data_IF_585505164815
#
_entry.id   IF_585505164815
#
_cell.length_a   1.000
_cell.length_b   1.000
_cell.length_c   1.000
_cell.angle_alpha   90.00
_cell.angle_beta   90.00
_cell.angle_gamma   90.00
#
_symmetry.space_group_name_H-M   'P 1'
#
loop_
_entity.id
_entity.type
_entity.pdbx_description
1 polymer ?
#
# COMPACT_ATOMS: atom_id res chain seq x y z
N UNK A 1 -21.38 -17.66 54.94
CA UNK A 1 -20.66 -17.75 54.11
C UNK A 1 -20.68 -16.91 52.63
N UNK A 2 -20.97 -15.64 52.89
CA UNK A 2 -21.83 -14.37 51.97
C UNK A 2 -20.57 -13.25 51.96
N UNK A 3 -19.59 -13.19 52.42
CA UNK A 3 -18.21 -11.91 52.07
C UNK A 3 -17.42 -12.27 50.97
N UNK A 4 -16.94 -13.29 51.04
CA UNK A 4 -15.96 -14.15 49.99
C UNK A 4 -16.46 -13.85 48.45
N UNK A 5 -17.85 -14.25 48.35
CA UNK A 5 -17.81 -13.69 47.10
C UNK A 5 -18.50 -12.60 46.15
N UNK A 6 -18.50 -11.67 46.68
CA UNK A 6 -18.74 -10.23 46.43
C UNK A 6 -17.76 -9.90 46.32
N UNK A 7 -16.22 -9.97 47.10
CA UNK A 7 -15.27 -9.65 46.72
C UNK A 7 -14.45 -9.56 45.35
N UNK A 8 -14.87 -11.29 44.69
CA UNK A 8 -14.35 -11.63 43.46
C UNK A 8 -15.12 -10.61 42.26
N UNK A 9 -16.35 -10.80 42.10
CA UNK A 9 -17.06 -9.72 41.07
C UNK A 9 -16.45 -8.59 41.69
N UNK A 10 -15.79 -7.39 42.24
CA UNK A 10 -15.57 -6.49 42.26
C UNK A 10 -13.74 -6.25 41.09
N UNK A 11 -13.39 -7.56 41.60
CA UNK A 11 -12.24 -7.53 41.28
C UNK A 11 -11.69 -8.06 39.77
N UNK A 12 -13.15 -8.50 38.88
CA UNK A 12 -12.97 -8.74 37.67
C UNK A 12 -14.00 -7.67 36.92
N UNK A 13 -14.00 -6.43 37.14
CA UNK A 13 -14.44 -5.64 36.49
C UNK A 13 -13.04 -4.66 36.18
N UNK A 14 -12.34 -4.42 37.40
CA UNK A 14 -11.33 -3.41 37.16
C UNK A 14 -10.25 -4.11 36.18
N UNK A 15 -10.27 -5.28 36.23
CA UNK A 15 -8.95 -5.94 34.74
C UNK A 15 -9.74 -5.76 33.10
N UNK A 16 -10.57 -5.59 33.32
CA UNK A 16 -11.43 -5.13 31.88
C UNK A 16 -11.43 -3.86 31.57
N UNK A 17 -11.17 -2.67 32.19
CA UNK A 17 -10.67 -1.20 31.99
C UNK A 17 -9.54 -0.99 31.42
N UNK A 18 -8.85 -2.20 31.91
CA UNK A 18 -7.32 -1.82 31.46
C UNK A 18 -6.78 -2.47 30.03
N UNK A 19 -7.66 -2.94 29.21
CA UNK A 19 -7.53 -3.22 28.15
C UNK A 19 -7.07 -1.77 26.86
N UNK A 20 -6.25 -1.06 27.01
CA UNK A 20 -5.88 -0.24 26.59
C UNK A 20 -5.57 -0.62 24.74
N UNK A 21 -6.82 -0.14 23.85
CA UNK A 21 -6.71 0.05 23.12
C UNK A 21 -4.88 -0.05 22.05
N UNK A 22 -5.04 -1.40 22.00
CA UNK A 22 -3.92 -1.87 20.98
C UNK A 22 -4.07 -1.24 20.07
N UNK A 23 -4.11 -0.18 19.13
CA UNK A 23 -4.19 0.25 17.92
C UNK A 23 -3.62 -0.45 17.07
N UNK A 24 -4.34 -1.39 16.30
CA UNK A 24 -3.42 -2.58 15.03
C UNK A 24 -3.48 -1.54 14.32
N UNK A 25 -1.61 -1.16 13.95
CA UNK A 25 -1.68 -0.44 13.06
C UNK A 25 -1.92 -0.92 11.55
N UNK A 26 -2.40 -0.32 11.03
CA UNK A 26 -3.27 -0.80 9.80
C UNK A 26 -2.02 -0.99 9.05
N UNK A 27 -2.38 -1.95 8.15
CA UNK A 27 -1.79 -2.90 7.26
C UNK A 27 -2.23 -2.55 5.68
N UNK A 28 -1.64 -2.01 5.73
CA UNK A 28 -2.21 -1.75 3.74
C UNK A 28 -1.49 -2.58 2.41
N UNK A 29 -2.33 -3.14 1.77
CA UNK A 29 -1.43 -3.81 0.70
C UNK A 29 -2.00 -3.07 -0.96
N UNK A 30 -0.56 -3.26 -1.60
CA UNK A 30 -0.29 -2.30 -2.55
C UNK A 30 0.00 -3.08 -3.60
N UNK A 31 -0.01 -2.94 -4.68
CA UNK A 31 0.32 -4.06 -6.27
C UNK A 31 0.90 -2.94 -7.30
N UNK A 32 1.93 -3.01 -7.83
CA UNK A 32 1.77 -2.79 -9.21
C UNK A 32 3.24 -2.37 -10.36
N UNK A 33 3.06 -1.31 -11.01
CA UNK A 33 4.04 -0.68 -11.37
C UNK A 33 5.42 -0.62 -10.95
N UNK A 34 6.65 -1.43 -10.99
CA UNK A 34 7.81 -1.75 -10.80
C UNK A 34 9.10 -0.59 -10.86
N UNK A 35 8.80 0.25 -11.90
CA UNK A 35 9.22 1.75 -11.95
C UNK A 35 9.36 2.46 -10.70
N UNK A 36 8.01 2.44 -9.70
CA UNK A 36 8.40 3.23 -8.55
C UNK A 36 8.99 2.62 -7.23
N UNK A 37 8.82 1.35 -7.36
CA UNK A 37 8.65 -0.01 -6.38
C UNK A 37 9.93 0.85 -5.65
N UNK A 38 11.73 1.12 -5.45
CA UNK A 38 12.07 1.69 -4.84
C UNK A 38 12.05 2.97 -4.55
N UNK A 39 11.80 3.53 -4.81
CA UNK A 39 11.06 4.48 -4.06
C UNK A 39 10.08 4.51 -3.16
N UNK A 40 9.03 3.44 -3.28
CA UNK A 40 8.19 3.14 -2.05
C UNK A 40 8.66 2.66 -1.41
N UNK A 41 9.49 1.61 -2.01
CA UNK A 41 10.31 0.93 -0.56
C UNK A 41 10.94 1.90 0.12
N UNK A 42 11.19 2.67 0.03
CA UNK A 42 12.53 3.53 0.66
C UNK A 42 10.88 4.64 1.82
N UNK A 43 9.83 5.47 1.07
CA UNK A 43 8.86 6.42 1.61
C UNK A 43 7.75 5.00 2.63
N UNK A 44 7.36 4.01 2.10
CA UNK A 44 7.21 3.00 3.14
C UNK A 44 7.42 2.57 4.26
N UNK A 45 9.10 2.89 4.20
CA UNK A 45 10.12 2.75 5.32
C UNK A 45 9.74 3.30 6.10
N UNK A 46 10.00 4.39 5.62
CA UNK A 46 9.92 5.71 6.33
C UNK A 46 8.76 5.90 7.18
N UNK A 47 7.27 6.04 6.17
CA UNK A 47 5.89 5.59 6.97
C UNK A 47 5.72 4.65 8.41
N UNK A 48 6.30 4.03 7.95
CA UNK A 48 5.95 2.92 9.06
C UNK A 48 6.76 3.32 9.99
N UNK A 49 8.37 4.01 10.29
CA UNK A 49 9.21 4.06 11.08
C UNK A 49 8.33 5.67 12.09
N UNK A 50 7.41 6.89 11.28
CA UNK A 50 7.13 7.93 11.91
C UNK A 50 6.03 7.97 12.54
N UNK A 51 4.95 6.13 12.97
CA UNK A 51 3.75 6.76 13.19
C UNK A 51 2.74 6.20 12.47
N UNK A 52 3.24 6.20 10.89
CA UNK A 52 2.06 6.03 9.87
C UNK A 52 1.82 4.12 9.46
N UNK A 53 0.63 3.82 8.64
CA UNK A 53 0.23 2.30 8.24
C UNK A 53 2.07 1.99 7.70
N UNK A 54 1.39 0.23 7.79
CA UNK A 54 2.74 -0.64 7.69
C UNK A 54 2.29 -0.89 6.06
N UNK A 55 2.96 -0.59 5.11
CA UNK A 55 2.54 -0.84 3.85
C UNK A 55 3.37 -1.93 3.32
N UNK A 56 2.97 -3.11 2.43
CA UNK A 56 3.60 -4.11 2.04
C UNK A 56 3.22 -3.89 0.25
N UNK A 57 3.96 -3.31 0.10
CA UNK A 57 3.89 -3.26 -2.13
C UNK A 57 4.89 -4.36 -2.53
N UNK A 58 4.19 -4.30 -4.01
CA UNK A 58 5.27 -5.70 -4.66
C UNK A 58 5.15 -4.95 -6.04
N UNK A 59 5.72 -5.24 -6.79
CA UNK A 59 6.24 -4.29 -7.69
C UNK A 59 5.98 -5.54 -9.32
N UNK A 60 4.88 -6.04 -9.04
CA UNK A 60 4.37 -7.14 -10.47
C UNK A 60 3.86 -6.13 -11.79
N UNK A 61 3.87 -5.30 -11.98
CA UNK A 61 4.07 -4.38 -13.53
C UNK A 61 2.66 -3.24 -13.41
N UNK A 62 2.51 -2.55 -14.15
CA UNK A 62 1.24 -1.53 -13.74
C UNK A 62 -0.36 -2.23 -14.64
N UNK A 63 0.01 -3.28 -15.08
CA UNK A 63 -1.10 -4.01 -15.66
C UNK A 63 -1.55 -5.08 -14.57
N UNK A 64 -0.38 -5.78 -14.06
CA UNK A 64 -1.28 -6.81 -12.59
C UNK A 64 -1.40 -6.01 -11.56
N UNK A 65 -1.21 -4.49 -11.30
CA UNK A 65 -1.67 -3.74 -10.16
C UNK A 65 -2.89 -3.09 -10.50
N UNK A 66 -3.53 -3.09 -11.85
CA UNK A 66 -4.48 -2.36 -11.87
C UNK A 66 -5.42 -3.49 -11.68
N UNK A 67 -5.19 -4.81 -12.29
CA UNK A 67 -6.36 -5.97 -12.14
C UNK A 67 -6.33 -6.28 -10.71
N UNK A 68 -5.62 -6.13 -10.22
CA UNK A 68 -5.40 -6.50 -8.74
C UNK A 68 -6.83 -5.39 -7.94
N UNK A 69 -6.12 -4.03 -8.13
CA UNK A 69 -7.15 -2.64 -7.57
C UNK A 69 -8.55 -2.95 -7.68
N UNK A 70 -8.77 -3.42 -9.47
CA UNK A 70 -10.03 -3.71 -10.16
C UNK A 70 -11.13 -4.71 -9.58
N UNK A 71 -10.18 -5.70 -9.03
CA UNK A 71 -10.49 -7.44 -8.90
C UNK A 71 -11.11 -6.82 -6.89
N UNK A 72 -10.34 -5.91 -6.36
CA UNK A 72 -10.37 -5.79 -5.07
C UNK A 72 -9.14 -5.87 -3.59
N UNK A 73 -8.28 -6.78 -4.58
CA UNK A 73 -7.30 -7.13 -3.78
C UNK A 73 -6.48 -7.16 -2.72
N UNK A 74 -6.12 -5.65 -3.32
CA UNK A 74 -5.21 -4.71 -2.61
C UNK A 74 -6.13 -3.41 -2.44
N UNK A 75 -5.09 -2.52 -1.49
CA UNK A 75 -5.98 -1.47 -1.33
C UNK A 75 -5.53 -0.39 -1.95
N UNK A 76 -4.84 0.04 -2.71
CA UNK A 76 -4.36 0.47 -4.02
C UNK A 76 -3.50 -0.25 -4.66
N UNK A 77 -3.10 0.26 -6.09
CA UNK A 77 -2.27 0.09 -7.32
C UNK A 77 -1.14 0.91 -7.93
N UNK A 78 -0.20 0.65 -8.04
CA UNK A 78 0.41 1.86 -8.80
C UNK A 78 0.38 1.08 -10.33
N UNK A 79 0.36 2.60 -10.99
CA UNK A 79 0.71 2.20 -12.50
C UNK A 79 0.78 3.65 -13.33
N UNK A 80 2.38 3.31 -13.95
CA UNK A 80 2.38 4.38 -15.34
C UNK A 80 2.02 4.62 -15.93
N UNK A 81 0.38 3.50 -16.44
CA UNK A 81 -0.52 4.71 -17.27
C UNK A 81 -1.79 4.50 -16.81
N UNK A 82 -2.61 5.90 -16.77
CA UNK A 82 -3.84 5.80 -16.15
C UNK A 82 -5.10 4.81 -16.32
N UNK A 83 -5.57 4.66 -15.29
CA UNK A 83 -6.84 3.60 -15.82
C UNK A 83 -7.71 4.16 -16.24
N UNK A 84 -8.34 3.15 -17.60
CA UNK A 84 -9.30 3.80 -18.22
C UNK A 84 -11.06 3.82 -17.62
N UNK A 85 -11.82 4.86 -18.17
CA UNK A 85 -12.94 4.98 -17.79
C UNK A 85 -13.72 3.69 -17.50
N UNK A 86 -13.38 2.48 -19.04
CA UNK A 86 -14.14 1.34 -18.70
C UNK A 86 -14.01 0.70 -17.72
N UNK A 87 -12.25 0.61 -17.05
CA UNK A 87 -12.04 -0.22 -15.63
C UNK A 87 -12.29 0.29 -14.79
N UNK A 88 -12.03 1.93 -14.48
CA UNK A 88 -12.68 2.58 -13.36
C UNK A 88 -14.20 2.24 -13.24
N UNK A 89 -15.11 2.19 -13.97
CA UNK A 89 -16.20 1.67 -13.70
C UNK A 89 -16.65 0.34 -13.03
N UNK A 90 -15.79 -0.09 -13.09
CA UNK A 90 -15.70 -2.08 -12.59
C UNK A 90 -15.49 -2.04 -11.14
N UNK A 91 -14.62 -0.57 -10.45
CA UNK A 91 -14.31 -0.70 -9.13
C UNK A 91 -15.29 0.05 -8.52
N UNK A 92 -15.96 -1.54 -7.12
CA UNK A 92 -17.44 -0.67 -6.46
C UNK A 92 -17.23 0.09 -5.81
N UNK A 93 -15.90 0.23 -5.29
CA UNK A 93 -15.63 0.93 -3.95
C UNK A 93 -15.46 3.17 -4.91
N UNK A 94 -14.96 3.19 -5.62
CA UNK A 94 -14.76 3.86 -6.47
C UNK A 94 -13.22 3.79 -6.90
N UNK A 95 -12.81 5.38 -7.54
CA UNK A 95 -11.18 5.67 -7.74
C UNK A 95 -10.83 6.75 -7.78
N UNK A 96 -10.00 6.83 -7.23
CA UNK A 96 -9.01 8.16 -7.19
C UNK A 96 -7.81 8.06 -7.20
N UNK A 97 -7.01 9.16 -8.89
CA UNK A 97 -5.68 8.80 -8.81
C UNK A 97 -4.92 10.06 -8.96
N UNK A 98 -3.91 9.14 -8.28
CA UNK A 98 -2.78 10.57 -7.32
C UNK A 98 -1.61 10.47 -8.44
N UNK A 99 -1.13 11.57 -9.15
CA UNK A 99 0.07 11.71 -9.35
C UNK A 99 1.03 11.42 -8.34
N UNK A 100 2.14 10.76 -8.18
CA UNK A 100 3.40 10.22 -7.67
C UNK A 100 4.20 10.63 -7.46
N UNK A 101 4.83 9.92 -8.67
CA UNK A 101 6.28 9.73 -8.73
C UNK A 101 6.37 10.16 -10.38
N UNK A 102 7.09 11.51 -10.68
CA UNK A 102 7.54 11.65 -12.18
C UNK A 102 8.73 11.28 -11.87
N UNK A 103 8.90 10.54 -13.77
CA UNK A 103 10.69 10.71 -14.20
C UNK A 103 10.89 10.10 -16.09
N UNK A 104 11.33 9.85 -16.54
CA UNK A 104 11.74 9.47 -17.69
C UNK A 104 12.34 7.83 -18.06
N UNK A 105 11.24 7.92 -19.24
CA UNK A 105 11.38 6.63 -19.95
C UNK A 105 13.31 6.16 -20.78
N UNK A 106 13.89 5.89 -20.10
CA UNK A 106 15.78 5.92 -20.77
C UNK A 106 15.47 4.22 -22.06
N UNK A 107 16.03 4.62 -22.99
CA UNK A 107 16.91 3.61 -24.09
C UNK A 107 17.78 3.27 -24.05
N UNK A 108 17.73 2.03 -23.81
CA UNK A 108 18.66 1.26 -23.30
C UNK A 108 19.19 0.56 -24.82
N UNK A 109 20.85 0.67 -24.83
CA UNK A 109 20.84 -0.26 -26.16
C UNK A 109 22.13 -1.32 -25.53
N UNK A 110 22.98 -2.21 -26.33
CA UNK A 110 24.55 -2.69 -25.31
C UNK A 110 24.91 -3.21 -27.32
N UNK A 111 25.06 -2.05 -27.82
CA UNK A 111 26.32 -2.14 -28.86
C UNK A 111 27.88 -1.13 -28.98
N UNK A 112 28.52 -2.22 -28.52
CA UNK A 112 30.52 -1.81 -28.37
C UNK A 112 30.62 -0.96 -29.95
N UNK A 113 31.26 0.17 -29.56
CA UNK A 113 31.53 1.11 -30.83
C UNK A 113 30.54 1.96 -31.36
N UNK A 114 28.94 1.54 -30.92
CA UNK A 114 28.58 3.11 -31.26
C UNK A 114 28.19 4.27 -30.27
N UNK A 115 28.39 5.26 -30.81
CA UNK A 115 28.03 6.12 -30.58
C UNK A 115 26.46 6.61 -30.42
N UNK A 116 25.17 6.11 -30.09
CA UNK A 116 23.92 6.61 -30.09
C UNK A 116 23.23 8.12 -30.10
N UNK A 117 22.86 8.41 -31.25
CA UNK A 117 22.67 9.77 -31.16
C UNK A 117 21.15 9.55 -31.70
N UNK A 118 19.87 10.17 -30.55
CA UNK A 118 18.60 9.72 -30.99
C UNK A 118 18.09 11.53 -31.36
N UNK A 119 17.45 11.59 -32.76
CA UNK A 119 16.46 12.64 -32.73
C UNK A 119 15.18 12.59 -32.02
N UNK A 120 14.92 13.73 -31.91
CA UNK A 120 12.73 13.72 -31.13
C UNK A 120 12.36 13.62 -32.64
#
# INVERSE_FOLDING_TARGET
MTFAKKALIVGSLAVLAASGAASARERLNGSGATFPENIYSRWFSQLGKSGGPKVNYQGTGSGAGRKAFIDETVSFAASDDPITAKDKAKVSRGVVQIPTVGGTIALGYNKPGCSLKLTQ
#
